data_IF_230290986176
#
_entry.id   IF_230290986176
#
_cell.length_a   1.000
_cell.length_b   1.000
_cell.length_c   1.000
_cell.angle_alpha   90.00
_cell.angle_beta   90.00
_cell.angle_gamma   90.00
#
_symmetry.space_group_name_H-M   'P 1'
#
loop_
_entity.id
_entity.type
_entity.pdbx_description
1 polymer ?
#
# COMPACT_ATOMS: atom_id res chain seq x y z
N UNK A 1 -12.17 -27.29 -27.16
CA UNK A 1 -12.04 -25.80 -28.21
C UNK A 1 -12.85 -24.58 -27.17
N UNK A 2 -11.65 -24.08 -26.64
CA UNK A 2 -12.10 -22.87 -26.58
C UNK A 2 -13.02 -22.33 -26.85
N UNK A 3 -14.28 -22.19 -26.59
CA UNK A 3 -15.06 -20.96 -26.90
C UNK A 3 -14.58 -19.34 -26.38
N UNK A 4 -13.82 -19.26 -27.36
CA UNK A 4 -13.48 -17.16 -27.18
C UNK A 4 -14.94 -16.61 -27.42
N UNK A 5 -15.06 -16.25 -26.35
CA UNK A 5 -16.64 -15.77 -25.83
C UNK A 5 -16.16 -14.21 -26.32
N UNK A 6 -15.72 -13.68 -27.39
CA UNK A 6 -15.22 -13.06 -27.99
C UNK A 6 -16.80 -11.91 -27.85
N UNK A 7 -18.41 -12.65 -27.88
CA UNK A 7 -19.54 -11.83 -28.21
C UNK A 7 -19.83 -11.82 -26.62
N UNK A 8 -19.56 -11.85 -25.96
CA UNK A 8 -20.47 -11.33 -24.52
C UNK A 8 -20.61 -9.70 -24.52
N UNK A 9 -21.90 -9.54 -24.23
CA UNK A 9 -22.29 -8.07 -24.24
C UNK A 9 -21.70 -6.95 -23.51
N UNK A 10 -20.76 -7.55 -22.34
CA UNK A 10 -20.16 -7.10 -21.36
C UNK A 10 -18.65 -6.90 -21.77
N UNK A 11 -17.89 -7.70 -23.05
CA UNK A 11 -16.63 -7.66 -22.98
C UNK A 11 -15.84 -6.18 -23.13
N UNK A 12 -16.41 -5.35 -23.47
CA UNK A 12 -15.83 -4.04 -23.61
C UNK A 12 -15.78 -3.18 -22.44
N UNK A 13 -16.77 -3.70 -21.65
CA UNK A 13 -16.97 -3.24 -20.09
C UNK A 13 -15.73 -3.81 -19.32
N UNK A 14 -15.79 -5.20 -19.34
CA UNK A 14 -15.03 -5.93 -18.36
C UNK A 14 -13.46 -5.67 -18.82
N UNK A 15 -12.78 -5.30 -19.98
CA UNK A 15 -12.24 -4.88 -20.42
C UNK A 15 -11.17 -3.70 -19.70
N UNK A 16 -12.61 -2.65 -20.21
CA UNK A 16 -12.52 -1.29 -19.12
C UNK A 16 -12.02 -1.38 -18.01
N UNK A 17 -12.51 -2.40 -17.09
CA UNK A 17 -12.36 -3.05 -15.79
C UNK A 17 -11.05 -3.64 -15.68
N UNK A 18 -10.79 -4.15 -16.17
CA UNK A 18 -9.35 -4.72 -16.16
C UNK A 18 -8.33 -3.98 -16.89
N UNK A 19 -8.49 -3.05 -17.48
CA UNK A 19 -7.47 -1.91 -17.56
C UNK A 19 -7.40 -0.66 -16.67
N UNK A 20 -8.20 -0.70 -16.11
CA UNK A 20 -8.56 0.25 -14.47
C UNK A 20 -8.20 -0.46 -13.44
N UNK A 21 -7.87 -1.75 -13.24
CA UNK A 21 -7.36 -2.52 -12.61
C UNK A 21 -5.83 -2.39 -12.72
N UNK A 22 -5.21 -2.29 -13.65
CA UNK A 22 -3.87 -2.48 -14.29
C UNK A 22 -3.53 -1.08 -13.61
N UNK A 23 -4.34 -0.03 -14.36
CA UNK A 23 -3.74 1.23 -14.00
C UNK A 23 -3.52 1.63 -12.13
N UNK A 24 -4.36 0.94 -11.88
CA UNK A 24 -4.61 1.33 -10.33
C UNK A 24 -3.44 0.33 -9.48
N UNK A 25 -3.39 -0.81 -10.24
CA UNK A 25 -2.78 -1.87 -9.47
C UNK A 25 -0.90 -1.41 -9.60
N UNK A 26 -0.60 -0.63 -10.79
CA UNK A 26 0.53 0.64 -10.89
C UNK A 26 0.68 1.73 -10.20
N UNK A 27 -0.27 2.06 -10.00
CA UNK A 27 -0.49 3.36 -8.94
C UNK A 27 0.10 3.07 -7.90
N UNK A 28 -0.33 1.70 -7.62
CA UNK A 28 0.27 0.92 -6.23
C UNK A 28 1.50 1.20 -6.16
N UNK A 29 1.84 0.53 -6.89
CA UNK A 29 3.74 -0.04 -6.98
C UNK A 29 3.99 1.32 -7.06
N UNK A 30 4.14 1.81 -7.39
CA UNK A 30 4.71 3.65 -7.80
C UNK A 30 4.63 4.75 -6.37
N UNK A 31 3.50 4.17 -5.78
CA UNK A 31 3.48 5.02 -4.34
C UNK A 31 5.01 5.21 -3.51
N UNK A 32 4.74 6.28 -3.47
CA UNK A 32 6.47 6.38 -2.88
C UNK A 32 6.28 6.26 -1.40
N UNK A 33 4.64 6.44 -0.45
CA UNK A 33 4.53 7.03 0.84
C UNK A 33 2.83 5.98 1.24
N UNK A 34 2.54 6.11 2.32
CA UNK A 34 1.70 5.02 2.71
C UNK A 34 0.55 6.20 2.35
N UNK A 35 0.71 7.33 2.87
CA UNK A 35 -0.67 7.90 2.40
C UNK A 35 -0.78 8.39 1.21
N UNK A 36 0.12 8.53 -0.13
CA UNK A 36 -0.54 8.01 -1.57
C UNK A 36 -1.29 6.45 -1.44
N UNK A 37 -0.52 5.16 -0.64
CA UNK A 37 -1.60 4.35 -1.30
C UNK A 37 -2.58 4.32 -0.79
N UNK A 38 -2.89 4.99 0.60
CA UNK A 38 -3.87 5.28 0.85
C UNK A 38 -5.03 6.09 0.57
N UNK A 39 -4.55 7.24 -0.30
CA UNK A 39 -5.20 7.61 -1.30
C UNK A 39 -6.32 6.71 -2.81
N UNK A 40 -5.28 5.95 -3.11
CA UNK A 40 -5.41 4.82 -4.17
C UNK A 40 -7.21 4.13 -3.57
N UNK A 41 -8.02 5.32 -4.00
CA UNK A 41 -9.58 3.87 -3.88
C UNK A 41 -9.50 2.36 -4.51
N UNK A 42 -10.43 2.37 -3.92
CA UNK A 42 -10.46 0.44 -4.60
C UNK A 42 -11.60 0.96 -6.12
N UNK A 43 -11.41 -0.04 -7.14
CA UNK A 43 -11.57 -0.27 -8.31
C UNK A 43 -12.91 -0.64 -7.99
N UNK A 44 -13.84 0.38 -8.57
CA UNK A 44 -15.36 0.22 -7.65
C UNK A 44 -15.75 -0.44 -9.30
N UNK A 45 -16.90 -1.73 -9.14
CA UNK A 45 -17.31 -2.94 -9.93
C UNK A 45 -18.47 -2.48 -10.33
N UNK A 46 -18.78 -2.24 -11.49
CA UNK A 46 -20.17 -2.27 -12.19
C UNK A 46 -21.34 -3.05 -11.53
N UNK A 47 -22.65 -2.70 -10.81
CA UNK A 47 -23.25 -3.16 -10.11
C UNK A 47 -23.88 -4.71 -11.51
N UNK A 48 -24.08 -4.72 -12.61
CA UNK A 48 -23.74 -5.86 -13.51
C UNK A 48 -23.44 -6.80 -14.06
N UNK A 49 -21.62 -6.10 -13.72
CA UNK A 49 -20.58 -7.07 -13.90
C UNK A 49 -20.56 -7.57 -12.77
N UNK A 50 -21.03 -7.09 -11.28
CA UNK A 50 -20.16 -7.69 -10.08
C UNK A 50 -20.26 -9.35 -9.74
N UNK A 51 -21.50 -10.06 -10.81
CA UNK A 51 -21.61 -11.46 -10.60
C UNK A 51 -20.58 -12.36 -11.72
N UNK A 52 -19.75 -11.43 -12.23
CA UNK A 52 -18.62 -12.36 -13.84
C UNK A 52 -17.45 -11.22 -13.25
N UNK A 53 -17.48 -10.58 -12.54
CA UNK A 53 -16.17 -9.84 -12.85
C UNK A 53 -14.78 -10.63 -12.00
N UNK A 54 -15.51 -10.88 -10.71
CA UNK A 54 -13.90 -12.04 -10.38
C UNK A 54 -13.63 -13.27 -11.23
N UNK A 55 -14.51 -13.37 -11.69
CA UNK A 55 -13.98 -14.38 -12.82
C UNK A 55 -13.29 -13.93 -14.33
N UNK A 56 -14.00 -13.34 -14.56
CA UNK A 56 -13.47 -12.70 -15.61
C UNK A 56 -12.07 -11.48 -15.72
N UNK A 57 -12.16 -10.73 -14.23
CA UNK A 57 -11.45 -9.61 -14.05
C UNK A 57 -10.01 -10.35 -12.72
N UNK A 58 -8.93 -11.23 -13.48
CA UNK A 58 -8.45 -11.62 -12.56
C UNK A 58 -7.83 -10.55 -11.60
N UNK A 59 -7.37 -9.55 -12.05
CA UNK A 59 -6.41 -8.49 -11.61
C UNK A 59 -7.34 -7.81 -10.03
N UNK A 60 -8.96 -7.57 -10.41
CA UNK A 60 -9.62 -7.06 -9.38
C UNK A 60 -9.27 -7.54 -7.96
N UNK A 61 -8.90 -9.04 -8.53
CA UNK A 61 -8.87 -9.65 -6.71
C UNK A 61 -7.38 -9.92 -5.64
N UNK A 62 -6.99 -8.90 -6.93
CA UNK A 62 -5.36 -8.80 -6.35
C UNK A 62 -5.30 -7.63 -5.75
N UNK A 63 -5.95 -6.54 -5.84
CA UNK A 63 -5.18 -5.17 -5.76
C UNK A 63 -5.07 -4.44 -4.21
N UNK A 64 -6.35 -5.49 -3.44
CA UNK A 64 -5.94 -5.42 -1.95
C UNK A 64 -4.58 -5.87 -1.17
N UNK A 65 -4.77 -6.68 -1.33
CA UNK A 65 -3.42 -7.84 -1.32
C UNK A 65 -1.80 -6.65 -1.59
N UNK A 66 -1.93 -5.88 -3.30
CA UNK A 66 -0.95 -5.90 -3.60
C UNK A 66 -0.99 -4.10 -2.53
N UNK A 67 -1.73 -3.66 -2.33
CA UNK A 67 -2.56 -2.29 -1.15
C UNK A 67 -1.26 -2.96 0.19
N UNK A 68 -1.90 -3.85 0.29
CA UNK A 68 -1.26 -3.99 1.74
C UNK A 68 0.03 -4.38 2.04
N UNK A 69 0.50 -5.03 0.56
CA UNK A 69 2.10 -5.78 0.70
C UNK A 69 2.72 -4.13 0.54
N UNK A 70 2.22 -3.35 -0.60
CA UNK A 70 3.21 -1.85 -0.42
C UNK A 70 3.11 -0.98 0.70
N UNK A 71 2.18 -1.21 1.37
CA UNK A 71 1.78 -0.50 2.96
C UNK A 71 2.98 -0.59 3.75
N UNK A 72 3.07 -2.39 3.95
CA UNK A 72 4.49 -3.07 4.69
C UNK A 72 5.77 -2.27 3.85
N UNK A 73 6.07 -2.76 2.74
CA UNK A 73 7.22 -2.40 1.95
C UNK A 73 7.59 -0.79 2.29
N UNK A 74 6.90 -0.02 2.36
CA UNK A 74 7.34 1.29 2.28
C UNK A 74 7.62 1.23 3.94
N UNK A 75 6.75 1.02 4.80
CA UNK A 75 7.33 1.30 6.45
C UNK A 75 8.26 0.32 6.65
N UNK A 76 8.59 -0.41 6.03
CA UNK A 76 10.10 -1.25 6.19
C UNK A 76 10.91 -0.10 5.75
N UNK A 77 10.92 0.42 4.80
CA UNK A 77 12.09 1.23 4.13
C UNK A 77 12.13 2.09 4.66
N UNK A 78 11.14 3.15 5.26
CA UNK A 78 11.06 4.19 6.49
C UNK A 78 11.98 4.11 7.62
N UNK A 79 11.36 2.77 8.19
CA UNK A 79 12.16 2.05 9.25
C UNK A 79 13.82 2.29 9.12
N UNK A 80 14.09 1.30 7.96
CA UNK A 80 15.44 0.99 7.20
C UNK A 80 16.41 2.65 7.39
N UNK A 81 15.44 3.44 6.86
CA UNK A 81 15.81 5.05 6.77
C UNK A 81 16.48 5.87 8.32
N UNK A 82 15.40 5.39 8.96
CA UNK A 82 16.00 6.05 10.35
C UNK A 82 16.72 4.92 10.99
N UNK A 83 16.90 3.61 10.71
CA UNK A 83 18.20 2.87 11.48
C UNK A 83 19.53 3.33 10.74
N UNK A 84 19.42 3.82 9.47
CA UNK A 84 20.81 3.96 8.74
C UNK A 84 21.01 5.22 9.42
N UNK A 85 20.39 5.97 9.48
CA UNK A 85 20.81 7.62 10.04
C UNK A 85 21.96 8.12 11.25
N UNK A 86 22.93 8.58 11.10
CA UNK A 86 24.16 8.85 11.45
C UNK A 86 23.29 9.17 12.99
N UNK A 87 23.13 10.28 12.82
CA UNK A 87 22.66 11.50 13.90
C UNK A 87 21.04 10.46 15.05
N UNK A 88 21.49 10.61 15.98
CA UNK A 88 20.43 10.52 16.91
C UNK A 88 19.30 11.38 16.98
N UNK A 89 20.11 12.71 16.39
CA UNK A 89 18.96 13.76 16.53
C UNK A 89 18.31 13.58 15.28
N UNK A 90 18.67 13.60 13.99
CA UNK A 90 18.21 13.38 12.77
C UNK A 90 17.48 12.75 12.82
N UNK A 91 17.14 11.58 13.06
CA UNK A 91 17.01 9.76 13.51
C UNK A 91 15.62 9.86 14.16
N UNK A 92 15.73 10.63 15.11
CA UNK A 92 14.55 10.87 15.95
C UNK A 92 13.54 12.72 14.85
N UNK A 93 13.94 13.23 14.64
CA UNK A 93 13.47 14.09 13.98
C UNK A 93 12.69 13.54 12.34
N UNK A 94 13.44 12.37 12.05
CA UNK A 94 12.68 11.81 10.65
C UNK A 94 11.74 11.28 11.13
N UNK A 95 11.91 10.61 12.32
CA UNK A 95 10.87 9.29 13.15
C UNK A 95 9.63 10.14 13.48
N UNK A 96 9.83 11.55 14.30
CA UNK A 96 8.57 12.75 14.28
C UNK A 96 7.77 12.79 12.68
N UNK A 97 9.02 13.39 11.68
CA UNK A 97 8.15 13.52 10.29
C UNK A 97 7.07 12.64 9.85
N UNK A 98 7.80 11.50 9.85
CA UNK A 98 6.74 10.21 9.18
C UNK A 98 5.82 9.98 9.98
N UNK A 99 6.19 10.16 10.88
CA UNK A 99 4.50 9.61 11.98
C UNK A 99 3.71 10.96 11.34
N UNK A 100 3.68 12.06 11.33
CA UNK A 100 2.77 13.19 11.21
C UNK A 100 2.45 13.53 10.01
N UNK A 101 3.36 13.03 8.80
CA UNK A 101 3.20 13.07 7.40
C UNK A 101 2.51 11.71 6.88
N UNK A 102 3.14 10.73 7.28
CA UNK A 102 2.68 9.73 6.51
C UNK A 102 1.86 8.18 7.75
N UNK A 103 2.27 8.49 8.69
CA UNK A 103 1.69 7.05 9.47
C UNK A 103 0.50 7.32 9.99
N UNK A 104 -0.37 8.89 10.09
CA UNK A 104 -1.47 8.79 10.65
C UNK A 104 -2.33 8.14 10.15
N UNK A 105 -2.28 7.79 8.44
CA UNK A 105 -3.17 6.87 7.80
C UNK A 105 -2.79 5.54 8.25
N UNK A 106 -2.02 5.34 8.58
CA UNK A 106 -1.66 3.91 9.20
C UNK A 106 -2.28 3.78 10.55
N UNK A 107 -2.29 4.49 11.62
CA UNK A 107 -3.15 4.40 12.60
C UNK A 107 -4.99 4.59 12.16
N UNK A 108 -5.32 4.81 11.10
CA UNK A 108 -6.67 4.64 10.96
C UNK A 108 -7.39 3.42 10.15
N UNK A 109 -6.22 3.04 9.00
CA UNK A 109 -6.36 1.79 8.09
C UNK A 109 -5.53 0.40 8.46
N UNK A 110 -4.68 0.71 9.10
CA UNK A 110 -3.73 -0.43 9.67
C UNK A 110 -3.49 -0.40 10.82
N UNK A 111 -3.81 -0.78 12.13
CA UNK A 111 -3.81 -0.20 13.72
C UNK A 111 -2.85 -0.74 13.86
N UNK A 112 -2.83 -2.26 13.53
CA UNK A 112 -1.42 -3.31 14.31
C UNK A 112 0.03 -3.33 13.55
N UNK A 113 -0.21 -2.56 12.45
CA UNK A 113 0.90 -2.85 11.64
C UNK A 113 1.83 -1.31 12.19
N UNK A 114 0.79 0.08 12.86
CA UNK A 114 1.12 1.36 12.94
C UNK A 114 1.86 0.97 14.53
N UNK A 115 1.27 -0.10 15.23
CA UNK A 115 1.20 -0.37 16.69
C UNK A 115 3.08 -0.80 16.74
N UNK A 116 3.07 -2.18 15.72
CA UNK A 116 4.29 -2.48 15.13
C UNK A 116 5.53 -1.81 15.19
N UNK A 117 5.24 -1.05 14.20
CA UNK A 117 5.86 0.15 13.35
C UNK A 117 6.44 1.06 14.55
N UNK A 118 5.41 1.13 15.19
CA UNK A 118 5.84 2.81 16.18
C UNK A 118 7.35 2.45 17.11
N UNK A 119 6.67 0.60 17.65
CA UNK A 119 7.38 0.31 19.00
C UNK A 119 9.01 -0.36 18.54
N UNK A 120 9.19 -0.44 16.88
CA UNK A 120 9.88 -0.81 16.39
C UNK A 120 10.97 0.26 16.12
N UNK A 121 10.71 1.59 15.60
CA UNK A 121 11.24 2.70 15.54
C UNK A 121 11.58 3.48 16.84
N UNK A 122 10.90 3.16 17.78
CA UNK A 122 11.02 3.65 19.05
C UNK A 122 12.26 2.55 19.53
N UNK A 123 12.08 1.42 19.12
CA UNK A 123 13.88 0.56 19.79
C UNK A 123 14.81 0.97 18.43
N UNK A 124 14.97 1.60 17.33
CA UNK A 124 15.82 1.95 16.78
C UNK A 124 16.30 3.11 17.67
N UNK A 125 15.73 4.17 17.92
CA UNK A 125 15.86 5.23 18.85
C UNK A 125 16.96 5.07 19.74
N UNK A 126 16.47 4.28 20.73
CA UNK A 126 16.57 3.74 22.08
C UNK A 126 18.40 3.03 21.58
N UNK A 127 18.53 2.34 20.89
CA UNK A 127 19.56 2.42 20.31
C UNK A 127 20.86 2.72 20.12
N UNK A 128 20.01 3.80 19.09
CA UNK A 128 21.29 5.18 19.07
C UNK A 128 21.67 5.47 19.76
N UNK A 129 20.54 6.08 20.46
CA UNK A 129 20.94 6.82 21.94
C UNK A 129 21.74 6.29 23.26
N UNK A 130 21.49 4.87 23.27
CA UNK A 130 22.85 4.26 23.89
C UNK A 130 24.32 4.00 23.23
N UNK A 131 24.75 4.23 21.89
CA UNK A 131 25.64 4.17 21.29
C UNK A 131 26.74 5.10 21.23
N UNK A 132 25.56 6.97 21.46
CA UNK A 132 26.10 8.09 21.11
C UNK A 132 26.40 8.50 23.51
N UNK A 133 26.29 7.54 23.80
CA UNK A 133 26.36 7.79 24.90
C UNK A 133 27.98 7.24 25.85
#
# INVERSE_FOLDING_TARGET
MAHDDESSPFAEELAKLEGACHKTAQAIADARSVREVAALDDVEVPPHLQAIAYAKVPSLGGLRRRRDMRVEEIVKHQLSGIELERSDLVASREFDRIKAGDWYVLRANYPELYAKALREGNLILERKRKRDR
#
